data_IF_611867282064
#
_entry.id   IF_611867282064
#
_cell.length_a   1.000
_cell.length_b   1.000
_cell.length_c   1.000
_cell.angle_alpha   90.00
_cell.angle_beta   90.00
_cell.angle_gamma   90.00
#
_symmetry.space_group_name_H-M   'P 1'
#
loop_
_entity.id
_entity.type
_entity.pdbx_description
1 polymer ?
#
# COMPACT_ATOMS: atom_id res chain seq x y z
N UNK A 1 9.68 27.52 4.96
CA UNK A 1 8.75 26.72 4.12
C UNK A 1 8.11 25.60 5.13
N UNK A 2 6.53 25.74 5.38
CA UNK A 2 5.84 24.34 5.62
C UNK A 2 6.64 23.22 5.33
N UNK A 3 6.91 22.52 6.34
CA UNK A 3 7.14 20.72 5.53
C UNK A 3 6.11 20.29 4.98
N UNK A 4 6.59 20.01 3.97
CA UNK A 4 4.89 18.88 3.02
C UNK A 4 5.18 17.64 4.35
N UNK A 5 3.30 17.48 4.39
CA UNK A 5 2.63 16.81 5.10
C UNK A 5 2.20 16.06 4.24
N UNK A 6 2.18 14.96 4.83
CA UNK A 6 1.00 13.50 4.09
C UNK A 6 -0.31 13.97 4.64
N UNK A 7 -1.27 13.72 4.44
CA UNK A 7 -2.85 13.50 4.87
C UNK A 7 -2.71 12.44 5.50
N UNK A 8 -3.83 12.83 6.56
CA UNK A 8 -4.76 11.63 7.33
C UNK A 8 -4.63 10.37 6.41
N UNK A 9 -5.39 10.63 5.35
CA UNK A 9 -6.18 9.43 4.58
C UNK A 9 -5.29 8.71 3.82
N UNK A 10 -3.93 9.72 3.56
CA UNK A 10 -3.14 8.81 2.97
C UNK A 10 -2.10 7.85 4.21
N UNK A 11 -1.95 8.33 5.51
CA UNK A 11 -1.75 7.51 6.56
C UNK A 11 -2.20 6.61 6.75
N UNK A 12 -3.83 6.78 6.98
CA UNK A 12 -4.95 5.78 6.74
C UNK A 12 -4.64 4.79 5.56
N UNK A 13 -4.85 5.09 4.77
CA UNK A 13 -4.20 4.21 3.85
C UNK A 13 -3.30 3.22 3.40
N UNK A 14 -1.91 3.62 3.98
CA UNK A 14 -1.05 3.08 4.29
C UNK A 14 -1.05 2.36 5.41
N UNK A 15 -1.38 2.37 6.31
CA UNK A 15 -1.35 1.65 8.18
C UNK A 15 -2.55 0.08 7.36
N UNK A 16 -3.74 0.18 6.61
CA UNK A 16 -4.58 -0.54 6.68
C UNK A 16 -3.63 -1.37 5.27
N UNK A 17 -3.11 -1.25 4.09
CA UNK A 17 -2.71 -1.86 3.32
C UNK A 17 -1.64 -2.67 3.77
N UNK A 18 -0.33 -1.66 4.62
CA UNK A 18 0.26 -2.52 6.25
C UNK A 18 -0.32 -3.55 6.77
N UNK A 19 -1.10 -3.63 7.55
CA UNK A 19 -1.96 -4.48 7.90
C UNK A 19 -2.55 -5.91 7.24
N UNK A 20 -3.13 -5.63 6.19
CA UNK A 20 -3.77 -6.32 4.80
C UNK A 20 -2.35 -7.23 4.49
N UNK A 21 -1.35 -6.76 4.30
CA UNK A 21 -0.08 -7.39 3.84
C UNK A 21 0.45 -8.42 5.07
N UNK A 22 0.45 -8.14 6.13
CA UNK A 22 0.48 -9.00 7.18
C UNK A 22 -0.32 -9.87 7.39
N UNK A 23 -1.38 -9.98 6.97
CA UNK A 23 -2.60 -10.60 6.86
C UNK A 23 -2.44 -11.92 6.22
N UNK A 24 -2.38 -11.31 4.56
CA UNK A 24 -2.24 -11.89 3.65
C UNK A 24 -0.72 -13.11 3.60
N UNK A 25 0.57 -12.45 4.17
CA UNK A 25 1.59 -12.81 4.67
C UNK A 25 1.34 -14.24 5.30
N UNK A 26 0.76 -14.38 6.60
CA UNK A 26 0.68 -15.06 7.18
C UNK A 26 -0.53 -16.16 6.90
N UNK A 27 -1.34 -15.75 5.90
CA UNK A 27 -2.37 -16.52 5.32
C UNK A 27 -1.62 -17.73 4.44
N UNK A 28 -1.00 -17.08 3.80
CA UNK A 28 -0.21 -17.72 2.53
C UNK A 28 0.62 -18.79 2.82
N UNK A 29 1.61 -17.93 4.35
CA UNK A 29 2.69 -19.05 4.63
C UNK A 29 0.84 -20.32 5.89
N UNK A 30 0.18 -20.46 5.79
CA UNK A 30 -0.77 -21.53 6.57
C UNK A 30 -1.16 -21.78 5.20
N UNK A 31 -1.46 -21.67 4.23
CA UNK A 31 -2.31 -22.11 3.39
C UNK A 31 -1.27 -23.11 2.12
N UNK A 32 -0.35 -22.28 1.85
CA UNK A 32 1.17 -23.12 1.62
C UNK A 32 1.47 -24.55 2.34
N UNK A 33 1.07 -24.72 3.65
CA UNK A 33 0.94 -25.77 4.77
C UNK A 33 0.06 -26.88 3.97
N UNK A 34 -0.86 -26.23 3.86
CA UNK A 34 -2.44 -26.98 3.98
C UNK A 34 -3.39 -27.14 2.24
N UNK A 35 -2.20 -26.60 1.17
CA UNK A 35 -2.45 -26.91 -0.22
C UNK A 35 -4.03 -26.20 -0.67
N UNK A 36 -4.42 -24.92 -0.29
CA UNK A 36 -5.65 -24.71 -0.44
C UNK A 36 -5.08 -23.59 -1.68
N UNK A 37 -6.19 -23.14 -2.54
CA UNK A 37 -6.18 -22.09 -3.84
C UNK A 37 -6.92 -21.10 -3.47
N UNK A 38 -6.00 -19.47 -3.22
CA UNK A 38 -6.59 -18.73 -2.84
C UNK A 38 -7.42 -17.84 -4.30
N UNK A 39 -8.38 -18.01 -4.19
CA UNK A 39 -9.64 -17.39 -5.10
C UNK A 39 -9.51 -15.56 -4.97
N UNK A 40 -9.05 -15.59 -3.95
CA UNK A 40 -9.61 -13.86 -3.39
C UNK A 40 -8.49 -12.66 -3.03
N UNK A 41 -7.06 -13.82 -3.65
CA UNK A 41 -5.92 -13.12 -3.89
C UNK A 41 -5.99 -11.96 -4.41
N UNK A 42 -6.22 -11.96 -6.02
CA UNK A 42 -6.04 -10.91 -6.85
C UNK A 42 -6.53 -9.27 -6.44
N UNK A 43 -8.39 -9.96 -5.94
CA UNK A 43 -8.84 -8.76 -4.95
C UNK A 43 -7.92 -7.69 -4.18
N UNK A 44 -7.21 -8.61 -3.12
CA UNK A 44 -6.83 -8.06 -2.06
C UNK A 44 -5.40 -7.16 -2.70
N UNK A 45 -4.56 -7.75 -3.75
CA UNK A 45 -3.39 -6.70 -4.40
C UNK A 45 -4.44 -5.65 -5.00
N UNK A 46 -5.43 -5.76 -5.92
CA UNK A 46 -6.01 -5.12 -6.24
C UNK A 46 -5.79 -3.57 -5.34
N UNK A 47 -6.85 -3.97 -3.88
CA UNK A 47 -6.76 -3.02 -3.16
C UNK A 47 -5.73 -2.10 -2.58
N UNK A 48 -5.15 -3.38 -2.37
CA UNK A 48 -3.69 -2.70 -1.67
C UNK A 48 -2.91 -1.73 -2.88
N UNK A 49 -2.86 -2.18 -4.08
CA UNK A 49 -2.60 -1.25 -5.32
C UNK A 49 -3.59 -0.24 -5.44
N UNK A 50 -4.42 -0.49 -5.36
CA UNK A 50 -4.75 1.33 -5.26
C UNK A 50 -5.00 2.25 -4.28
N UNK A 51 -4.65 1.60 -2.84
CA UNK A 51 -4.17 2.92 -1.96
C UNK A 51 -2.32 2.92 -2.08
N UNK A 52 -1.88 2.34 -2.31
CA UNK A 52 -0.38 2.63 -2.80
C UNK A 52 -0.40 3.99 -3.68
N UNK A 53 -0.91 3.50 -5.05
CA UNK A 53 -1.50 4.46 -5.97
C UNK A 53 -2.05 6.24 -5.93
N UNK A 54 -3.38 5.61 -4.52
CA UNK A 54 -3.18 7.03 -4.37
C UNK A 54 -2.27 8.03 -3.27
N UNK A 55 -1.67 7.19 -2.36
CA UNK A 55 -0.76 7.87 -1.55
C UNK A 55 0.72 8.56 -2.50
N UNK A 56 1.23 7.35 -3.64
CA UNK A 56 2.12 7.83 -4.40
C UNK A 56 1.57 9.25 -5.06
N UNK A 57 0.46 9.50 -5.47
CA UNK A 57 -0.24 10.41 -6.35
C UNK A 57 0.23 11.41 -4.90
N UNK A 58 -0.17 11.82 -4.31
CA UNK A 58 -0.48 12.44 -3.30
C UNK A 58 1.04 13.05 -2.57
N UNK A 59 1.61 12.20 -2.38
CA UNK A 59 3.52 12.28 -2.29
C UNK A 59 3.99 13.18 -3.32
N UNK A 60 3.92 13.03 -4.76
CA UNK A 60 4.07 13.64 -5.81
C UNK A 60 3.28 14.83 -6.12
N UNK A 61 2.20 15.01 -5.98
CA UNK A 61 1.35 16.67 -5.90
C UNK A 61 1.96 17.40 -4.69
N UNK A 62 2.64 16.74 -3.52
CA UNK A 62 2.49 17.77 -2.47
C UNK A 62 4.53 18.12 -2.29
N UNK A 63 5.22 17.69 -3.57
CA UNK A 63 6.63 17.91 -3.64
C UNK A 63 7.26 16.94 -2.99
N UNK A 64 6.71 16.07 -2.08
CA UNK A 64 8.10 14.81 -1.82
C UNK A 64 8.78 14.20 -2.60
N UNK A 65 8.43 13.70 -4.16
CA UNK A 65 8.90 13.40 -5.43
C UNK A 65 10.11 14.28 -5.84
N UNK A 66 9.97 15.58 -5.39
CA UNK A 66 10.85 16.66 -6.55
C UNK A 66 12.37 16.39 -6.49
N UNK A 67 12.81 16.25 -5.32
CA UNK A 67 14.23 15.55 -5.47
C UNK A 67 14.82 14.10 -6.07
N UNK A 68 13.55 13.38 -5.95
CA UNK A 68 13.93 12.39 -6.79
C UNK A 68 13.65 12.31 -8.18
N UNK A 69 13.03 13.07 -8.80
CA UNK A 69 12.27 13.68 -10.44
C UNK A 69 13.16 14.71 -11.43
N UNK A 70 13.99 15.25 -10.43
CA UNK A 70 15.15 15.80 -11.06
C UNK A 70 16.02 15.24 -11.63
N UNK A 71 15.80 14.76 -12.78
CA UNK A 71 17.05 14.06 -13.51
C UNK A 71 17.50 15.75 -14.07
#
# INVERSE_FOLDING_TARGET
>A
MKKAQMSIESYHKLNRSRSLLNFLRLDLIHQEINGIYQLYLPHLFTYIADDICFVLNELQNNGFCDDCLKK
#
